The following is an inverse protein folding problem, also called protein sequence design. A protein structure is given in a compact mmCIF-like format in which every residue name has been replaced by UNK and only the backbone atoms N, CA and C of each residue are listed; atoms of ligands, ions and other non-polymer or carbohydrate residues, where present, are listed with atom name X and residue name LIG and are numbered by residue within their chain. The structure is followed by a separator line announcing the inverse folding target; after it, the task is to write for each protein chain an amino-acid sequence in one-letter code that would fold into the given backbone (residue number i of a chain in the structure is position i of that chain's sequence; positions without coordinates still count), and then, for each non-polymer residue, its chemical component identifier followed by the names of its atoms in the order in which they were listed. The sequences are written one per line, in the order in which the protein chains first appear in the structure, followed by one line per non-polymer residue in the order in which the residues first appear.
data_IF_151358329185
#
_entry.id   IF_151358329185
#
_cell.length_a   1.000
_cell.length_b   1.000
_cell.length_c   1.000
_cell.angle_alpha   90.00
_cell.angle_beta   90.00
_cell.angle_gamma   90.00
#
_symmetry.space_group_name_H-M   'P 1'
#
loop_
_entity.id
_entity.type
_entity.pdbx_description
1 polymer ?
#
# COMPACT_ATOMS: atom_id res chain seq x y z
N UNK A 1 6.02 18.74 13.92
CA UNK A 1 5.98 17.03 14.51
C UNK A 1 6.19 16.62 12.93
N UNK A 2 6.85 15.80 12.61
CA UNK A 2 7.17 14.87 11.23
C UNK A 2 5.97 13.92 11.82
N UNK A 3 5.63 13.38 10.41
CA UNK A 3 4.52 12.41 10.56
C UNK A 3 5.47 11.13 10.26
N UNK A 4 4.69 10.17 10.98
CA UNK A 4 5.04 8.91 11.17
C UNK A 4 5.64 7.69 9.67
N UNK A 5 5.15 8.29 8.61
CA UNK A 5 6.07 7.96 7.69
C UNK A 5 7.05 8.17 7.32
N UNK A 6 7.16 10.08 7.40
CA UNK A 6 8.46 10.55 7.19
C UNK A 6 9.53 10.48 7.88
N UNK A 7 8.89 10.02 9.51
CA UNK A 7 9.99 8.84 10.40
C UNK A 7 10.54 7.58 9.96
N UNK A 8 9.51 6.85 8.96
CA UNK A 8 9.54 5.43 8.47
C UNK A 8 11.03 5.40 7.54
N UNK A 9 10.48 6.69 6.64
CA UNK A 9 11.75 7.14 5.36
C UNK A 9 13.02 7.05 6.30
N UNK A 10 13.04 8.44 6.86
CA UNK A 10 14.45 8.44 7.33
C UNK A 10 15.08 7.26 8.16
N UNK A 11 14.57 6.52 9.00
CA UNK A 11 15.34 5.16 9.49
C UNK A 11 15.54 4.34 8.25
N UNK A 12 15.22 4.46 7.22
CA UNK A 12 15.61 3.56 5.71
C UNK A 12 16.42 4.14 5.16
N UNK A 13 16.71 5.48 5.48
CA UNK A 13 17.64 6.36 4.24
C UNK A 13 19.04 6.40 5.46
N UNK A 14 18.59 6.23 6.28
CA UNK A 14 19.99 5.94 7.84
C UNK A 14 20.46 4.50 7.67
N UNK A 15 19.73 3.40 6.92
CA UNK A 15 20.07 2.37 6.86
C UNK A 15 20.15 2.51 5.55
N UNK A 16 20.92 3.20 4.77
CA UNK A 16 20.82 3.07 2.91
C UNK A 16 20.24 1.90 2.58
N UNK A 17 19.46 1.58 2.45
CA UNK A 17 18.03 1.01 1.90
C UNK A 17 17.11 1.70 1.68
N UNK A 18 16.43 0.82 0.59
CA UNK A 18 14.85 1.21 0.40
C UNK A 18 13.58 1.09 1.63
N UNK A 19 12.85 1.52 1.36
CA UNK A 19 11.63 1.25 2.79
C UNK A 19 10.82 -0.48 1.99
N UNK A 20 10.49 -1.07 3.43
CA UNK A 20 10.14 -2.77 2.51
C UNK A 20 8.21 -2.13 2.82
N UNK A 21 7.44 -2.04 2.04
CA UNK A 21 5.53 -1.41 2.40
C UNK A 21 5.58 -3.25 1.72
N UNK A 22 4.18 -3.26 2.83
CA UNK A 22 3.38 -4.95 2.63
C UNK A 22 1.84 -4.31 2.53
N UNK A 23 1.55 -4.83 1.39
CA UNK A 23 -0.11 -5.03 1.27
C UNK A 23 -0.59 -6.36 1.60
N UNK A 24 -1.72 -5.84 1.98
CA UNK A 24 -2.50 -7.48 1.71
C UNK A 24 -4.19 -6.76 1.81
N UNK A 25 -5.19 -7.61 1.73
CA UNK A 25 -6.54 -7.13 2.11
C UNK A 25 -7.29 -7.68 3.21
N UNK A 26 -7.60 -6.38 4.01
CA UNK A 26 -7.56 -6.26 5.43
C UNK A 26 -8.93 -7.35 5.92
N UNK A 27 -8.81 -7.91 6.58
CA UNK A 27 -9.84 -9.34 6.88
C UNK A 27 -10.50 -10.69 6.23
N UNK A 28 -9.02 -10.72 5.01
CA UNK A 28 -8.88 -11.84 4.67
C UNK A 28 -8.39 -12.79 5.28
N UNK A 29 -9.61 -14.09 5.24
CA UNK A 29 -9.32 -15.14 6.62
C UNK A 29 -9.52 -15.04 8.15
N UNK A 30 -11.08 -13.25 8.07
CA UNK A 30 -11.45 -13.42 9.22
C UNK A 30 -10.21 -12.57 10.32
N UNK A 31 -11.43 -11.14 11.01
CA UNK A 31 -10.74 -10.43 11.29
C UNK A 31 -8.96 -10.71 12.41
N UNK A 32 -9.20 -12.06 13.24
CA UNK A 32 -8.34 -12.36 14.23
C UNK A 32 -7.01 -12.53 13.42
N UNK A 33 -7.29 -13.54 12.20
CA UNK A 33 -6.33 -14.10 11.13
C UNK A 33 -5.76 -12.53 10.90
N UNK A 34 -6.36 -11.21 10.42
CA UNK A 34 -5.84 -10.50 9.69
C UNK A 34 -4.94 -9.42 10.11
N UNK A 35 -5.33 -9.51 12.07
CA UNK A 35 -4.45 -8.77 12.99
C UNK A 35 -3.32 -9.28 12.80
N UNK A 36 -3.47 -10.89 12.87
CA UNK A 36 -2.49 -11.84 13.39
C UNK A 36 -1.20 -11.51 12.01
N UNK A 37 -1.91 -11.46 10.59
CA UNK A 37 -0.71 -11.33 9.60
C UNK A 37 -0.21 -9.84 9.71
N UNK A 38 -0.71 -9.04 9.88
CA UNK A 38 -0.66 -7.31 10.14
C UNK A 38 0.84 -7.64 11.06
N UNK A 39 0.36 -7.89 12.11
CA UNK A 39 1.25 -8.30 13.35
C UNK A 39 2.56 -8.82 12.59
N UNK A 40 2.73 -10.16 11.99
CA UNK A 40 3.74 -10.89 11.38
C UNK A 40 4.54 -9.71 10.07
N UNK A 41 3.90 -9.36 9.25
CA UNK A 41 4.53 -8.46 8.39
C UNK A 41 5.20 -6.87 8.84
N UNK A 42 4.19 -6.53 9.71
CA UNK A 42 5.08 -5.83 10.13
C UNK A 42 6.69 -5.42 11.13
N UNK A 43 6.70 -6.62 11.39
CA UNK A 43 7.74 -6.69 12.69
C UNK A 43 8.98 -6.82 11.15
N UNK A 44 8.90 -6.66 9.91
CA UNK A 44 9.60 -6.76 8.77
C UNK A 44 10.07 -5.42 7.76
N UNK A 45 8.21 -5.11 8.15
CA UNK A 45 8.11 -3.93 6.99
C UNK A 45 8.55 -2.71 7.45
N UNK A 46 8.40 -1.82 6.88
CA UNK A 46 8.64 -0.33 7.32
C UNK A 46 7.76 0.37 7.23
N UNK A 47 6.39 0.13 6.77
CA UNK A 47 5.22 0.59 6.40
C UNK A 47 4.00 -0.80 5.81
N UNK A 48 2.61 -0.49 6.34
CA UNK A 48 2.14 -1.45 5.96
C UNK A 48 0.60 -1.03 5.66
N UNK A 49 0.27 -1.40 3.94
CA UNK A 49 -0.87 -0.94 3.29
C UNK A 49 -1.50 -2.07 3.76
N UNK A 50 -2.89 -1.61 3.93
CA UNK A 50 -4.24 -2.53 3.99
C UNK A 50 -4.99 -2.33 3.07
N UNK A 51 -5.79 -3.40 2.29
CA UNK A 51 -6.70 -3.28 1.37
C UNK A 51 -8.03 -3.13 2.18
N UNK A 52 -9.40 -2.33 1.98
CA UNK A 52 -10.67 -2.53 2.36
C UNK A 52 -11.59 -2.65 1.38
N UNK A 53 -12.23 -4.18 1.19
CA UNK A 53 -12.31 -4.38 0.34
C UNK A 53 -13.73 -4.20 -0.57
N UNK A 54 -14.01 -4.40 -1.50
CA UNK A 54 -14.77 -3.91 -2.87
C UNK A 54 -15.41 -4.98 -4.13
N UNK A 55 -16.46 -4.24 -3.84
CA UNK A 55 -16.67 -6.06 -4.79
C UNK A 55 -16.60 -5.70 -6.29
N UNK A 56 -16.18 -4.35 -6.81
CA UNK A 56 -16.18 -4.14 -8.25
C UNK A 56 -14.28 -3.83 -8.12
N UNK A 57 -13.16 -4.73 -7.98
CA UNK A 57 -11.82 -3.56 -7.71
C UNK A 57 -11.25 -3.88 -9.10
N UNK A 58 -11.34 -3.06 -10.19
CA UNK A 58 -10.98 -2.82 -11.35
C UNK A 58 -9.83 -2.39 -11.40
N UNK A 59 -8.80 -2.18 -10.93
CA UNK A 59 -7.42 -1.80 -10.71
C UNK A 59 -6.79 -2.78 -10.42
N UNK A 60 -7.35 -4.15 -9.52
CA UNK A 60 -6.59 -4.97 -8.90
C UNK A 60 -6.22 -6.61 -9.66
N UNK A 61 -5.65 -7.02 -9.87
CA UNK A 61 -5.37 -8.56 -10.75
C UNK A 61 -6.07 -9.56 -9.83
N UNK A 62 -6.13 -10.42 -10.48
CA UNK A 62 -7.20 -11.68 -9.95
C UNK A 62 -6.86 -12.28 -8.67
N UNK A 63 -5.38 -12.24 -8.40
CA UNK A 63 -5.23 -12.82 -6.73
C UNK A 63 -5.63 -11.62 -5.93
N UNK A 64 -5.58 -10.42 -6.16
CA UNK A 64 -6.45 -8.98 -5.00
C UNK A 64 -8.03 -9.33 -5.14
N UNK A 65 -8.29 -9.35 -6.30
CA UNK A 65 -9.49 -9.68 -6.58
C UNK A 65 -10.62 -10.99 -5.83
N UNK A 66 -9.61 -12.05 -5.98
CA UNK A 66 -10.34 -12.75 -4.87
C UNK A 66 -9.81 -13.21 -3.47
N UNK A 67 -8.97 -11.93 -3.16
CA UNK A 67 -8.81 -11.81 -1.15
C UNK A 67 -9.93 -10.78 -1.26
N UNK A 68 -10.36 -9.76 -1.92
CA UNK A 68 -11.42 -9.09 -2.37
C UNK A 68 -12.89 -9.74 -1.71
N UNK A 69 -13.03 -10.67 -2.80
CA UNK A 69 -14.20 -11.44 -3.02
C UNK A 69 -14.49 -12.35 -1.45
N UNK A 70 -13.82 -13.36 -1.31
CA UNK A 70 -13.52 -13.56 0.02
C UNK A 70 -13.63 -12.89 0.80
N UNK A 71 -13.18 -12.19 1.32
CA UNK A 71 -13.53 -10.71 2.25
C UNK A 71 -14.73 -10.32 2.44
N UNK A 72 -15.36 -10.11 1.72
CA UNK A 72 -17.05 -9.39 1.23
C UNK A 72 -17.42 -10.61 1.78
N UNK A 73 -17.82 -11.74 0.71
CA UNK A 73 -18.70 -13.38 1.17
C UNK A 73 -18.68 -13.64 2.91
N UNK A 74 -17.29 -13.30 3.71
CA UNK A 74 -17.02 -13.48 5.13
C UNK A 74 -18.05 -12.96 6.11
N UNK A 75 -18.19 -11.22 5.39
CA UNK A 75 -19.40 -10.56 5.48
C UNK A 75 -18.14 -9.41 6.71
N UNK A 76 -16.93 -9.64 5.87
CA UNK A 76 -16.26 -8.13 6.77
C UNK A 76 -16.61 -6.97 6.14
N UNK A 77 -16.48 -5.81 6.68
CA UNK A 77 -17.17 -4.35 6.32
C UNK A 77 -15.63 -3.68 6.51
N UNK A 78 -15.85 -2.34 6.38
CA UNK A 78 -14.68 -1.10 6.61
C UNK A 78 -14.82 -1.00 8.07
N UNK A 79 -15.88 -1.23 8.83
CA UNK A 79 -15.96 -0.95 10.06
C UNK A 79 -14.91 -1.85 10.62
N UNK A 80 -14.82 -3.37 10.12
CA UNK A 80 -14.03 -4.32 10.40
C UNK A 80 -12.71 -3.99 10.93
N UNK A 81 -12.00 -3.17 9.55
CA UNK A 81 -11.09 -3.00 8.88
C UNK A 81 -10.12 -1.74 10.13
N UNK A 82 -10.70 -0.69 10.15
CA UNK A 82 -10.68 -0.03 11.69
C UNK A 82 -10.72 -0.62 12.93
N UNK A 83 -11.44 -1.80 13.21
CA UNK A 83 -10.93 -2.38 14.38
C UNK A 83 -9.81 -3.12 14.44
N UNK A 84 -9.28 -3.45 13.36
CA UNK A 84 -8.25 -4.12 13.22
C UNK A 84 -6.84 -3.09 13.62
N UNK A 85 -6.99 -2.01 12.71
CA UNK A 85 -6.55 -1.13 13.00
C UNK A 85 -6.01 -0.67 14.66
N UNK A 86 -7.38 0.10 14.84
CA UNK A 86 -7.22 0.52 16.09
C UNK A 86 -6.60 -0.60 17.45
N UNK A 87 -6.69 -2.13 17.06
CA UNK A 87 -6.31 -2.93 17.79
C UNK A 87 -4.50 -3.07 17.75
N UNK A 88 -3.86 -3.13 16.11
CA UNK A 88 -3.04 -3.30 15.81
C UNK A 88 -2.15 -1.78 16.14
N UNK A 89 -2.34 -0.71 16.86
CA UNK A 89 -2.10 0.79 16.67
C UNK A 89 -1.91 0.55 18.59
N UNK A 90 -2.62 -0.37 19.23
CA UNK A 90 -2.03 -0.40 20.71
C UNK A 90 -0.72 -0.39 20.81
N UNK A 91 0.00 -1.30 20.34
CA UNK A 91 1.05 -1.37 20.28
C UNK A 91 2.24 -0.19 19.84
N UNK A 92 3.42 0.41 20.97
CA UNK A 92 3.96 1.38 20.36
C UNK A 92 4.90 0.95 19.23
N UNK A 93 5.29 0.13 19.10
CA UNK A 93 6.26 -0.25 17.88
C UNK A 93 5.28 -0.37 16.93
N UNK A 94 4.32 0.30 16.38
CA UNK A 94 3.37 -0.21 15.70
C UNK A 94 3.82 0.66 14.51
N UNK A 95 4.01 -0.47 12.71
CA UNK A 95 4.74 0.99 12.10
C UNK A 95 3.35 1.40 11.44
N UNK A 96 3.50 2.46 10.67
CA UNK A 96 2.66 3.51 9.99
C UNK A 96 1.36 2.87 9.05
N UNK A 97 0.35 3.11 9.16
CA UNK A 97 -0.64 2.15 8.24
C UNK A 97 -1.23 3.00 7.51
N UNK A 98 -1.55 2.44 6.08
CA UNK A 98 -1.82 3.49 5.06
C UNK A 98 -3.12 2.37 4.20
N UNK A 99 -4.41 3.29 4.42
CA UNK A 99 -5.42 2.19 3.95
C UNK A 99 -5.39 2.88 2.51
N UNK A 100 -5.50 1.28 1.35
CA UNK A 100 -6.00 1.70 -0.01
C UNK A 100 -7.20 1.05 -0.13
N UNK A 101 -8.15 1.46 -1.39
CA UNK A 101 -9.17 1.26 -1.83
C UNK A 101 -9.95 2.09 -2.49
N UNK A 102 -11.19 1.97 -2.73
CA UNK A 102 -12.16 2.75 -3.85
C UNK A 102 -12.78 3.78 -3.68
N UNK A 103 -12.92 4.92 -4.34
CA UNK A 103 -13.66 6.01 -3.50
C UNK A 103 -15.22 5.72 -2.82
N UNK A 104 -16.02 5.32 -3.77
CA UNK A 104 -17.12 4.65 -3.70
C UNK A 104 -17.46 4.33 -2.13
N UNK A 105 -16.57 3.53 -1.47
CA UNK A 105 -16.74 2.70 0.05
C UNK A 105 -16.25 4.34 0.77
N UNK A 106 -15.67 5.13 0.74
CA UNK A 106 -15.56 6.53 1.33
C UNK A 106 -16.90 7.28 1.36
N UNK A 107 -17.33 7.51 0.19
CA UNK A 107 -18.12 7.96 0.05
C UNK A 107 -19.68 7.64 0.34
N UNK A 108 -19.93 6.28 0.25
CA UNK A 108 -20.68 5.47 1.07
C UNK A 108 -20.74 5.85 2.60
N UNK A 109 -19.43 5.79 3.31
CA UNK A 109 -19.40 5.99 4.52
C UNK A 109 -19.19 7.80 4.92
N UNK A 110 -19.24 8.05 3.87
CA UNK A 110 -19.30 9.71 3.95
C UNK A 110 -17.65 10.02 4.22
N UNK A 111 -16.95 11.17 3.77
CA UNK A 111 -16.27 11.60 3.90
C UNK A 111 -15.25 12.03 4.96
N UNK A 112 -16.26 12.58 5.63
CA UNK A 112 -15.81 13.37 6.82
C UNK A 112 -15.90 12.34 7.93
N UNK A 113 -16.88 11.67 8.30
CA UNK A 113 -16.70 10.36 8.92
C UNK A 113 -15.41 9.31 8.89
N UNK A 114 -15.33 9.06 7.49
CA UNK A 114 -14.28 8.35 7.49
C UNK A 114 -12.73 8.52 7.67
N UNK A 115 -12.73 9.90 7.11
CA UNK A 115 -11.60 10.55 7.57
C UNK A 115 -10.92 10.64 9.55
N UNK A 116 -12.59 11.17 10.02
CA UNK A 116 -12.42 11.32 11.51
C UNK A 116 -12.41 9.81 12.14
N UNK A 117 -12.79 8.69 11.44
CA UNK A 117 -12.41 7.38 12.01
C UNK A 117 -10.75 6.88 11.83
N UNK A 118 -10.54 7.18 10.37
CA UNK A 118 -9.41 7.15 9.80
C UNK A 118 -7.73 7.71 11.23
N UNK A 119 -8.27 8.74 11.26
CA UNK A 119 -7.76 9.50 12.52
C UNK A 119 -7.74 9.29 13.91
N UNK A 120 -8.67 8.89 14.54
CA UNK A 120 -9.46 8.40 15.73
C UNK A 120 -8.40 6.98 15.63
N UNK A 121 -8.40 5.92 14.78
CA UNK A 121 -7.31 4.41 14.66
C UNK A 121 -6.19 4.87 14.32
N UNK A 122 -5.92 5.38 13.85
CA UNK A 122 -4.13 5.93 13.70
C UNK A 122 -3.59 5.64 12.19
N UNK A 123 -4.48 5.97 11.29
CA UNK A 123 -4.19 6.04 10.00
C UNK A 123 -3.54 6.89 9.55
N UNK A 124 -2.60 6.58 8.73
CA UNK A 124 -1.01 7.18 8.61
C UNK A 124 -1.67 8.02 7.41
N UNK A 125 -1.66 6.98 6.48
CA UNK A 125 -2.13 7.66 5.13
C UNK A 125 -3.26 6.69 4.28
N UNK A 126 -3.61 7.16 3.02
CA UNK A 126 -4.86 6.93 2.05
C UNK A 126 -4.22 6.46 0.53
N UNK A 127 -4.85 5.84 0.22
CA UNK A 127 -4.80 5.36 -1.53
C UNK A 127 -6.12 5.25 -2.04
N UNK A 128 -6.46 6.11 -2.94
CA UNK A 128 -7.70 5.85 -3.03
C UNK A 128 -7.25 5.50 -4.71
N UNK A 129 -7.56 4.27 -5.53
CA UNK A 129 -7.31 4.12 -6.89
C UNK A 129 -7.91 4.79 -7.59
N UNK A 130 -9.45 4.82 -7.54
CA UNK A 130 -10.56 5.38 -8.34
C UNK A 130 -10.29 6.83 -8.48
N UNK A 131 -9.49 7.50 -7.80
CA UNK A 131 -9.68 9.08 -7.48
C UNK A 131 -8.58 9.65 -8.05
N UNK A 132 -8.41 9.89 -9.25
CA UNK A 132 -7.45 10.82 -10.11
C UNK A 132 -6.83 12.06 -9.89
N UNK A 133 -5.85 12.27 -10.17
CA UNK A 133 -5.64 14.44 -10.26
C UNK A 133 -6.42 14.66 -11.21
N UNK A 134 -7.11 15.68 -11.44
CA UNK A 134 -7.09 16.27 -10.05
C UNK A 134 -8.36 16.36 -9.29
N UNK A 135 -9.59 15.78 -9.66
CA UNK A 135 -10.76 15.43 -8.80
C UNK A 135 -10.71 15.10 -7.44
N UNK A 136 -9.25 14.71 -7.31
CA UNK A 136 -8.83 14.21 -5.90
C UNK A 136 -8.45 15.37 -5.03
N UNK A 137 -8.19 16.50 -5.46
CA UNK A 137 -7.56 17.70 -4.94
C UNK A 137 -8.52 18.43 -3.47
N UNK A 138 -9.56 18.26 -3.53
CA UNK A 138 -10.91 18.44 -2.70
C UNK A 138 -10.48 17.09 -1.14
N UNK A 139 -10.71 16.14 -1.98
CA UNK A 139 -10.42 15.00 -1.00
C UNK A 139 -8.87 14.93 -0.22
N UNK A 140 -7.71 15.20 -0.96
CA UNK A 140 -6.65 14.93 -0.46
C UNK A 140 -6.30 16.39 0.29
N UNK A 141 -7.35 17.61 0.09
CA UNK A 141 -7.10 18.67 1.12
C UNK A 141 -7.92 18.74 2.02
N UNK A 142 -9.21 17.24 2.61
CA UNK A 142 -9.49 16.76 3.86
C UNK A 142 -8.99 15.72 4.63
N UNK A 143 -8.13 15.54 3.34
CA UNK A 143 -6.92 14.06 4.36
C UNK A 143 -6.03 14.74 5.18
N UNK A 144 -5.49 15.97 4.45
CA UNK A 144 -4.15 16.69 4.98
C UNK A 144 -4.63 17.44 6.65
N UNK A 145 -5.95 17.63 6.44
CA UNK A 145 -6.58 18.63 7.79
C UNK A 145 -6.74 17.53 8.90
N UNK A 146 -7.00 16.30 8.81
CA UNK A 146 -7.27 15.27 9.38
C UNK A 146 -5.86 14.44 10.14
N UNK A 147 -4.60 14.95 9.01
CA UNK A 147 -3.10 14.54 9.56
C UNK A 147 -3.14 13.60 8.72
N UNK A 148 -3.91 13.24 7.59
CA UNK A 148 -3.39 11.82 7.13
C UNK A 148 -2.83 12.29 5.43
N UNK A 149 -1.65 11.38 5.04
CA UNK A 149 -0.70 11.58 3.96
C UNK A 149 -2.19 11.17 2.88
N UNK A 150 -2.45 11.80 1.70
CA UNK A 150 -2.88 11.25 0.69
C UNK A 150 -1.56 11.07 -0.38
N UNK A 151 -1.84 9.70 -0.23
CA UNK A 151 -0.41 8.96 -1.54
C UNK A 151 -1.19 9.51 -3.00
N UNK A 152 -0.59 10.07 -3.64
CA UNK A 152 -0.82 10.16 -5.13
C UNK A 152 -0.27 9.30 -6.28
N UNK A 153 -0.82 8.41 -7.00
CA UNK A 153 -0.93 7.51 -7.90
C UNK A 153 -0.39 8.47 -9.14
N UNK A 154 1.03 7.67 -9.39
CA UNK A 154 1.66 7.82 -11.06
C UNK A 154 1.59 6.12 -11.69
N UNK A 155 0.76 6.69 -12.73
CA UNK A 155 0.98 5.12 -13.50
C UNK A 155 1.97 5.36 -14.84
N UNK A 156 2.31 4.43 -15.95
CA UNK A 156 3.54 4.18 -16.81
C UNK A 156 2.44 5.27 -18.10
N UNK A 157 1.88 5.12 -18.20
CA UNK A 157 1.35 6.56 -18.79
C UNK A 157 0.95 8.12 -18.95
N UNK A 158 1.27 8.32 -17.64
CA UNK A 158 1.42 9.48 -17.25
C UNK A 158 2.43 10.01 -17.81
N UNK A 159 1.68 11.63 -18.66
CA UNK A 159 2.83 12.34 -18.90
C UNK A 159 3.87 13.00 -17.67
N UNK A 160 4.88 13.33 -18.31
CA UNK A 160 5.98 14.04 -17.31
C UNK A 160 5.35 15.59 -16.89
N UNK A 161 4.50 16.11 -17.38
CA UNK A 161 3.80 17.21 -17.44
C UNK A 161 2.52 17.11 -16.47
N UNK A 162 1.86 15.93 -16.60
CA UNK A 162 1.15 15.90 -15.33
C UNK A 162 1.42 15.29 -14.23
N UNK A 163 2.47 14.24 -14.56
CA UNK A 163 3.37 13.92 -13.24
C UNK A 163 4.18 14.57 -12.29
N UNK A 164 4.17 16.23 -12.77
CA UNK A 164 4.68 17.19 -12.31
C UNK A 164 3.50 17.76 -11.63
N UNK A 165 2.55 18.15 -12.26
CA UNK A 165 1.68 18.68 -11.38
C UNK A 165 0.51 17.90 -10.31
N UNK A 166 1.11 16.64 -10.21
CA UNK A 166 0.76 15.67 -9.01
C UNK A 166 1.41 15.54 -8.43
N UNK A 167 2.94 15.84 -8.22
CA UNK A 167 3.75 15.58 -7.34
C UNK A 167 3.79 16.98 -6.53
N UNK A 168 3.95 18.33 -7.63
CA UNK A 168 3.57 19.75 -7.07
C UNK A 168 2.43 19.58 -5.72
N UNK A 169 1.31 19.25 -6.48
CA UNK A 169 0.23 18.99 -5.27
C UNK A 169 -0.20 17.68 -4.03
N UNK A 170 0.69 16.63 -4.27
CA UNK A 170 0.85 15.55 -3.62
C UNK A 170 1.84 15.93 -2.30
N UNK A 171 1.62 15.44 -0.73
CA UNK A 171 2.12 15.33 0.31
C UNK A 171 3.57 15.03 0.23
N UNK A 172 3.89 14.49 1.64
CA UNK A 172 5.37 13.76 1.30
C UNK A 172 5.73 11.96 0.22
N UNK A 173 4.53 11.47 0.09
CA UNK A 173 5.13 10.45 -0.27
C UNK A 173 4.17 9.94 -1.47
N UNK A 174 4.57 9.57 -2.71
CA UNK A 174 3.78 9.45 -3.85
C UNK A 174 4.12 8.08 -4.49
N UNK A 175 3.33 6.85 -5.44
CA UNK A 175 3.36 5.59 -5.25
C UNK A 175 3.47 5.41 -7.21
N UNK A 176 4.82 5.35 -7.57
CA UNK A 176 4.78 4.76 -9.30
C UNK A 176 4.18 3.45 -9.19
N UNK A 177 3.16 3.22 -10.29
CA UNK A 177 2.08 1.73 -10.33
C UNK A 177 3.24 1.53 -11.66
N UNK A 178 3.66 0.24 -11.25
CA UNK A 178 5.19 -0.39 -12.35
C UNK A 178 4.52 -0.93 -13.76
N UNK A 179 3.15 -0.97 -13.45
CA UNK A 179 2.23 -1.82 -15.17
C UNK A 179 1.20 -0.88 -15.37
N UNK A 180 0.91 -1.58 -16.86
CA UNK A 180 -0.01 -1.19 -17.44
C UNK A 180 -1.07 -1.71 -17.53
N UNK A 181 -1.23 -3.14 -16.71
CA UNK A 181 -2.60 -4.12 -16.63
C UNK A 181 -2.68 -4.26 -15.19
N UNK A 182 -4.06 -4.93 -15.04
CA UNK A 182 -4.36 -5.03 -13.81
C UNK A 182 -3.13 -6.13 -13.20
N UNK A 183 -2.93 -6.22 -12.22
CA UNK A 183 -1.87 -6.98 -11.91
C UNK A 183 -2.14 -8.55 -11.55
N UNK A 184 -1.27 -9.12 -12.11
CA UNK A 184 -1.35 -10.18 -12.56
C UNK A 184 -1.24 -10.07 -14.21
N UNK A 185 -1.59 -9.30 -15.01
CA UNK A 185 -1.35 -9.37 -16.02
C UNK A 185 0.11 -10.28 -17.01
N UNK A 186 0.19 -10.47 -18.34
CA UNK A 186 1.15 -10.96 -18.91
C UNK A 186 1.75 -10.19 -19.33
N UNK A 187 1.87 -8.71 -19.48
CA UNK A 187 2.74 -7.68 -20.02
C UNK A 187 4.05 -7.53 -18.68
N UNK A 188 5.02 -8.36 -19.06
CA UNK A 188 6.42 -8.27 -17.99
C UNK A 188 6.89 -6.84 -18.62
N UNK A 189 6.79 -5.64 -17.68
CA UNK A 189 7.61 -4.77 -18.32
C UNK A 189 8.83 -5.11 -17.59
N UNK A 190 10.24 -4.62 -18.23
CA UNK A 190 11.60 -5.07 -17.86
C UNK A 190 11.39 -4.19 -16.78
N UNK A 191 11.99 -4.94 -15.42
CA UNK A 191 12.74 -3.95 -14.33
C UNK A 191 13.34 -2.76 -14.68
N UNK A 192 14.55 -2.87 -15.50
CA UNK A 192 15.06 -1.48 -16.17
C UNK A 192 14.25 -0.31 -16.31
N UNK A 193 13.35 -0.90 -17.43
CA UNK A 193 12.43 0.26 -17.88
C UNK A 193 11.41 1.04 -16.55
N UNK A 194 11.19 -0.08 -15.67
CA UNK A 194 10.33 0.56 -14.49
C UNK A 194 11.93 1.89 -13.60
N UNK A 195 12.58 1.37 -13.73
CA UNK A 195 13.86 2.42 -13.11
C UNK A 195 14.04 3.34 -13.63
N UNK A 196 14.15 3.24 -15.15
CA UNK A 196 14.06 5.03 -15.91
C UNK A 196 12.84 5.64 -15.74
N UNK A 197 11.63 4.82 -15.67
CA UNK A 197 10.70 5.78 -15.70
C UNK A 197 10.68 6.65 -13.92
N UNK A 198 10.53 5.59 -12.97
CA UNK A 198 11.42 5.86 -11.31
C UNK A 198 11.71 7.29 -11.84
N UNK A 199 13.20 7.21 -12.64
CA UNK A 199 14.17 8.28 -12.15
C UNK A 199 13.93 9.61 -12.85
N UNK A 200 13.04 9.74 -14.00
CA UNK A 200 12.27 10.61 -14.94
C UNK A 200 11.63 11.03 -13.90
N UNK A 201 10.60 10.80 -12.65
CA UNK A 201 9.52 11.39 -12.17
C UNK A 201 10.64 11.59 -10.86
N UNK A 202 10.88 10.92 -10.27
CA UNK A 202 11.92 11.48 -8.99
C UNK A 202 13.09 12.65 -9.17
N UNK A 203 13.00 12.63 -10.25
CA UNK A 203 13.82 14.47 -10.28
C UNK A 203 12.75 15.28 -10.83
N UNK A 204 11.86 15.79 -10.61
CA UNK A 204 10.91 16.20 -10.36
C UNK A 204 10.81 16.86 -8.97
N UNK A 205 11.32 16.13 -8.32
CA UNK A 205 11.48 16.52 -6.36
C UNK A 205 11.58 15.39 -5.76
N UNK A 206 13.17 15.46 -5.95
CA UNK A 206 13.89 14.80 -5.11
C UNK A 206 13.74 14.41 -3.68
N UNK A 207 12.97 15.07 -2.77
CA UNK A 207 12.86 15.48 -1.23
C UNK A 207 11.86 14.83 -0.94
N UNK A 208 10.41 14.66 -2.31
CA UNK A 208 9.37 13.84 -1.98
C UNK A 208 9.82 12.56 -1.86
N UNK A 209 9.16 11.04 -1.43
CA UNK A 209 9.55 9.49 -1.74
C UNK A 209 8.24 9.31 -2.72
N UNK A 210 9.21 8.71 -3.66
CA UNK A 210 7.95 7.79 -4.48
C UNK A 210 8.67 6.25 -4.53
N UNK A 211 7.32 5.67 -4.11
CA UNK A 211 7.60 3.81 -3.78
C UNK A 211 7.10 3.47 -5.19
N UNK A 212 7.52 2.39 -5.48
CA UNK A 212 7.12 1.31 -6.36
C UNK A 212 6.49 -0.07 -6.23
N UNK A 213 5.41 0.40 -6.74
CA UNK A 213 4.40 -0.95 -6.35
C UNK A 213 3.85 -1.60 -7.64
N UNK A 214 2.95 -2.89 -7.35
CA UNK A 214 2.32 -3.56 -8.49
C UNK A 214 3.52 -4.28 -8.99
N UNK A 215 3.54 -5.60 -9.39
CA UNK A 215 4.64 -6.50 -10.10
C UNK A 215 5.58 -6.94 -9.52
N UNK A 216 5.78 -6.71 -7.95
CA UNK A 216 7.10 -6.72 -7.42
C UNK A 216 7.03 -8.39 -6.87
N UNK A 217 8.21 -8.95 -7.16
CA UNK A 217 7.91 -10.55 -7.15
C UNK A 217 9.70 -11.15 -5.86
N UNK A 218 9.59 -11.68 -5.50
CA UNK A 218 11.06 -12.18 -4.94
C UNK A 218 12.04 -12.02 -6.05
N UNK A 219 11.86 -12.69 -7.19
CA UNK A 219 13.06 -12.40 -8.74
C UNK A 219 13.42 -10.93 -9.13
N UNK A 220 12.66 -9.90 -8.52
CA UNK A 220 12.47 -8.47 -8.85
C UNK A 220 12.93 -7.63 -8.05
N UNK A 221 12.39 -7.74 -6.87
CA UNK A 221 12.65 -6.87 -5.44
C UNK A 221 13.79 -6.42 -5.78
N UNK A 222 15.22 -7.17 -6.09
CA UNK A 222 16.55 -6.76 -5.66
C UNK A 222 17.04 -5.67 -6.64
N UNK A 223 15.97 -5.80 -8.37
CA UNK A 223 16.31 -4.52 -9.49
C UNK A 223 16.08 -2.80 -8.55
N UNK A 224 15.30 -2.75 -7.73
CA UNK A 224 14.70 -1.72 -6.87
C UNK A 224 15.44 -1.18 -6.00
N UNK A 225 16.38 -2.06 -5.35
CA UNK A 225 17.15 -1.64 -3.96
C UNK A 225 17.67 -0.05 -3.83
N UNK A 226 17.99 0.43 -4.97
CA UNK A 226 18.07 2.33 -5.15
C UNK A 226 16.75 3.31 -5.31
N UNK A 227 15.94 2.66 -4.87
CA UNK A 227 14.81 3.61 -5.11
C UNK A 227 14.05 4.20 -3.55
N UNK A 228 13.18 4.83 -3.44
CA UNK A 228 13.05 4.95 -1.83
C UNK A 228 11.99 3.90 -1.11
N UNK A 229 11.54 3.06 -2.06
CA UNK A 229 10.96 2.01 -1.16
C UNK A 229 10.18 0.97 -2.22
N UNK A 230 9.72 0.16 -2.17
CA UNK A 230 9.17 -0.85 -2.92
C UNK A 230 7.71 -1.59 -2.24
N UNK A 231 7.25 -2.13 -2.97
CA UNK A 231 6.10 -2.67 -2.26
C UNK A 231 5.70 -4.01 -2.82
N UNK A 232 5.11 -4.58 -1.83
CA UNK A 232 4.87 -6.20 -2.01
C UNK A 232 3.57 -6.62 -1.74
N UNK A 233 2.54 -6.36 -2.73
CA UNK A 233 1.22 -6.72 -2.86
C UNK A 233 0.88 -8.17 -3.05
N UNK A 234 0.77 -8.38 -4.50
CA UNK A 234 -0.14 -9.30 -5.11
C UNK A 234 1.06 -10.82 -4.57
N UNK A 235 2.16 -10.79 -4.41
CA UNK A 235 2.57 -11.95 -3.74
C UNK A 235 2.58 -12.47 -2.44
N UNK A 236 2.25 -11.44 -1.43
CA UNK A 236 1.70 -11.65 0.28
C UNK A 236 0.35 -12.58 0.01
N UNK A 237 -0.88 -11.26 -1.37
CA UNK A 237 -2.58 -12.28 -1.23
C UNK A 237 -2.72 -13.21 -2.24
N UNK A 238 -1.20 -14.06 -2.96
CA UNK A 238 -0.79 -15.37 -3.08
C UNK A 238 -0.47 -16.26 -2.13
N UNK A 239 0.33 -16.11 -1.10
CA UNK A 239 0.79 -16.88 -0.04
C UNK A 239 -0.78 -17.07 1.08
N UNK A 240 -1.41 -16.06 1.14
CA UNK A 240 -2.24 -15.91 2.18
C UNK A 240 -3.19 -17.02 1.11
N UNK A 241 -3.96 -16.82 -0.15
CA UNK A 241 -5.11 -17.78 -0.21
C UNK A 241 -3.71 -19.11 -0.71
N UNK A 242 -2.49 -19.23 -1.01
CA UNK A 242 -2.12 -20.46 -1.18
C UNK A 242 -2.31 -21.10 0.50
N UNK A 243 -2.04 -20.41 1.53
CA UNK A 243 -2.22 -21.06 2.97
C UNK A 243 -3.79 -21.92 3.58
N UNK A 244 -4.63 -20.60 3.34
CA UNK A 244 -6.24 -20.71 3.03
C UNK A 244 -6.30 -22.04 2.73
N UNK A 245 -6.24 -22.08 1.27
CA UNK A 245 -6.74 -23.27 0.44
C UNK A 245 -6.13 -24.80 1.21
N UNK A 246 -4.76 -24.78 1.62
CA UNK A 246 -4.34 -25.84 2.38
C UNK A 246 -4.30 -26.09 3.74
N UNK A 247 -5.05 -24.96 4.10
CA UNK A 247 -5.73 -25.29 5.92
C UNK A 247 -4.32 -25.14 6.56
N UNK A 248 -3.12 -24.24 6.08
CA UNK A 248 -2.15 -24.08 6.93
C UNK A 248 -2.08 -22.72 7.68
N UNK A 249 -1.25 -22.44 8.42
CA UNK A 249 -1.30 -21.03 9.17
C UNK A 249 -0.28 -19.98 8.22
N UNK A 250 -0.77 -18.76 7.38
CA UNK A 250 -0.45 -17.92 6.59
C UNK A 250 0.60 -17.56 7.54
N UNK A 251 0.58 -16.87 8.86
CA UNK A 251 1.52 -16.02 9.56
C UNK A 251 2.94 -16.37 9.22
N UNK A 252 2.93 -17.78 9.58
CA UNK A 252 4.25 -18.08 10.09
C UNK A 252 5.06 -18.32 8.12
N UNK A 253 4.65 -18.48 7.33
CA UNK A 253 4.70 -18.17 5.60
C UNK A 253 5.11 -16.91 5.62
N UNK A 254 4.34 -16.46 5.56
CA UNK A 254 4.51 -14.92 5.42
C UNK A 254 5.72 -14.46 6.25
N UNK A 255 5.91 -14.50 7.65
CA UNK A 255 6.81 -13.91 8.25
C UNK A 255 7.98 -14.53 7.98
N UNK A 256 8.48 -15.66 7.31
CA UNK A 256 9.93 -16.20 6.21
C UNK A 256 9.53 -15.18 5.11
N UNK A 257 9.12 -15.70 4.20
CA UNK A 257 8.42 -15.30 3.18
C UNK A 257 8.96 -13.51 3.18
N UNK A 258 8.52 -12.95 4.18
CA UNK A 258 9.02 -11.38 3.72
C UNK A 258 10.38 -10.92 4.41
N UNK A 259 10.70 -11.61 5.46
CA UNK A 259 11.94 -11.76 5.86
C UNK A 259 13.26 -12.25 4.83
N UNK A 260 12.72 -13.30 4.23
CA UNK A 260 14.04 -13.78 2.85
C UNK A 260 13.90 -12.39 1.93
N UNK A 261 12.41 -11.52 1.68
CA UNK A 261 12.82 -10.75 0.54
C UNK A 261 13.31 -9.82 1.03
N UNK A 262 13.46 -9.00 2.54
CA UNK A 262 14.10 -8.07 2.87
C UNK A 262 15.24 -8.02 2.39
N UNK A 263 15.84 -9.17 2.85
CA UNK A 263 17.13 -9.36 2.87
C UNK A 263 17.96 -9.45 1.03
N UNK A 264 17.17 -9.14 0.28
CA UNK A 264 17.48 -8.96 -0.80
C UNK A 264 17.80 -7.65 -1.18
N UNK A 265 17.14 -6.83 -0.02
CA UNK A 265 17.52 -5.14 -0.67
C UNK A 265 18.12 -4.49 0.68
N UNK A 266 18.37 -5.16 1.51
CA UNK A 266 19.39 -4.96 1.90
C UNK A 266 21.15 -5.13 1.29
#
# INVERSE_FOLDING_TARGET
MKSKIALAFQKCEKENRPALITYFVGGDGGKKKSLNILNALSKEADLCEIGFSFSTPIADGGEIQNCHHRTLTSGIRIKDIFDIVKKYNKDKDSKPIILMGYYQTIFHYRENKFLKKCKEVGVSGLIVVDLPFPENLPFAKKCKTNSICFLQLISPTTSIQRAKKIIQSSDELNYLVSMLSTTGGKLKVLPKKILENYNKIKKINPIKKLVIGFGITGKTIRSFKNSDGVVLGSTICKEITRSLKLRQNPVTNLSRMVRDLKKKIL
#
